data_IF_396208065094
#
_entry.id   IF_396208065094
#
_cell.length_a   1.000
_cell.length_b   1.000
_cell.length_c   1.000
_cell.angle_alpha   90.00
_cell.angle_beta   90.00
_cell.angle_gamma   90.00
#
_symmetry.space_group_name_H-M   'P 1'
#
loop_
_entity.id
_entity.type
_entity.pdbx_description
1 polymer ?
#
# COMPACT_ATOMS: atom_id res chain seq x y z
N UNK A 1 -14.46 3.02 8.84
CA UNK A 1 -14.38 1.31 7.97
C UNK A 1 -12.72 1.23 8.15
N UNK A 2 -11.90 1.29 9.37
CA UNK A 2 -10.40 1.50 9.08
C UNK A 2 -9.74 0.29 10.11
N UNK A 3 -9.57 -0.49 9.82
CA UNK A 3 -8.63 -1.70 10.06
C UNK A 3 -8.81 -3.31 9.15
N UNK A 4 -8.80 -3.32 8.05
CA UNK A 4 -8.93 -4.52 7.81
C UNK A 4 -7.52 -4.90 6.44
N UNK A 5 -7.21 -4.16 5.98
CA UNK A 5 -5.87 -4.21 4.90
C UNK A 5 -5.03 -4.57 5.12
N UNK A 6 -4.58 -4.98 6.27
CA UNK A 6 -3.54 -4.87 7.60
C UNK A 6 -3.30 -6.62 7.61
N UNK A 7 -4.36 -7.28 7.66
CA UNK A 7 -4.95 -8.23 8.16
C UNK A 7 -4.77 -9.70 6.40
N UNK A 8 -4.60 -8.74 5.71
CA UNK A 8 -4.66 -9.44 4.19
C UNK A 8 -3.30 -9.74 3.61
N UNK A 9 -2.52 -8.70 3.88
CA UNK A 9 -1.17 -8.97 3.58
C UNK A 9 -0.40 -10.16 4.54
N UNK A 10 0.01 -11.37 4.06
CA UNK A 10 0.84 -12.34 5.13
C UNK A 10 2.44 -11.76 5.03
N UNK A 11 2.58 -10.77 5.77
CA UNK A 11 3.98 -10.28 5.38
C UNK A 11 3.99 -10.14 7.14
N UNK A 12 5.26 -10.21 7.60
CA UNK A 12 5.90 -9.88 8.88
C UNK A 12 5.94 -8.11 9.51
N UNK A 13 5.30 -8.69 10.55
CA UNK A 13 5.77 -6.97 11.16
C UNK A 13 6.63 -6.24 10.50
N UNK A 14 8.17 -7.01 10.65
CA UNK A 14 9.54 -6.22 10.24
C UNK A 14 9.59 -5.55 9.03
N UNK A 15 8.57 -6.24 8.01
CA UNK A 15 8.87 -6.55 6.90
C UNK A 15 7.75 -5.12 6.35
N UNK A 16 6.88 -5.34 6.93
CA UNK A 16 5.51 -4.40 6.43
C UNK A 16 6.53 -3.01 7.24
N UNK A 17 7.01 -2.58 8.20
CA UNK A 17 7.83 -1.96 9.18
C UNK A 17 8.59 -1.13 7.78
N UNK A 18 9.85 -1.42 7.11
CA UNK A 18 10.94 -0.98 6.59
C UNK A 18 9.70 -0.58 4.86
N UNK A 19 8.59 -1.25 4.31
CA UNK A 19 8.33 -0.93 3.55
C UNK A 19 7.77 0.28 3.75
N UNK A 20 6.37 0.79 4.68
CA UNK A 20 6.37 1.87 5.49
C UNK A 20 6.98 2.98 5.16
N UNK A 21 7.93 3.04 5.92
CA UNK A 21 9.00 3.47 6.05
C UNK A 21 9.70 4.19 4.63
N UNK A 22 10.09 3.08 3.72
CA UNK A 22 10.36 3.48 2.44
C UNK A 22 9.81 4.22 1.70
N UNK A 23 8.36 4.12 1.54
CA UNK A 23 7.23 4.43 1.09
C UNK A 23 6.78 6.29 1.60
N UNK A 24 6.58 6.02 3.46
CA UNK A 24 6.27 7.71 3.79
C UNK A 24 8.02 8.39 3.15
N UNK A 25 8.94 7.94 2.86
CA UNK A 25 10.21 8.70 2.57
C UNK A 25 9.70 9.42 1.28
N UNK A 26 9.11 8.37 0.48
CA UNK A 26 9.01 8.50 -0.75
C UNK A 26 8.03 9.74 -1.38
N UNK A 27 7.60 9.86 -0.19
CA UNK A 27 6.36 10.83 0.22
C UNK A 27 4.97 10.56 -0.76
N UNK A 28 4.60 9.06 -0.55
CA UNK A 28 3.82 8.02 -1.78
C UNK A 28 2.81 7.42 0.00
N UNK A 29 3.10 7.78 1.47
CA UNK A 29 2.21 7.19 2.00
C UNK A 29 1.75 8.58 3.79
N UNK A 30 0.85 8.79 4.03
CA UNK A 30 0.82 9.87 5.12
C UNK A 30 0.92 8.46 6.09
N UNK A 31 1.62 8.85 6.83
CA UNK A 31 1.41 8.09 8.46
C UNK A 31 0.97 8.81 9.51
N UNK A 32 0.00 8.75 10.48
CA UNK A 32 -0.67 8.89 11.20
C UNK A 32 -0.23 8.17 12.44
N UNK A 33 0.21 8.09 13.64
CA UNK A 33 0.27 7.76 14.67
C UNK A 33 -0.56 8.42 15.87
N UNK A 34 -1.62 7.96 16.22
CA UNK A 34 -2.66 8.14 17.07
C UNK A 34 -2.91 7.30 17.91
N UNK A 35 -3.41 8.00 18.89
CA UNK A 35 -3.52 6.73 20.47
C UNK A 35 -5.11 6.91 20.72
N UNK A 36 -5.82 5.34 20.26
CA UNK A 36 -7.22 5.42 20.82
C UNK A 36 -7.59 4.79 21.92
N UNK A 37 -7.16 5.34 22.56
CA UNK A 37 -7.61 4.93 24.35
C UNK A 37 -6.47 4.78 24.75
N UNK A 38 -5.79 4.08 25.02
CA UNK A 38 -4.39 3.12 25.72
C UNK A 38 -3.63 2.78 24.66
N UNK A 39 -4.00 2.38 23.33
CA UNK A 39 -3.46 1.90 22.51
C UNK A 39 -2.75 2.38 21.64
N UNK A 40 -1.96 2.68 20.87
CA UNK A 40 -0.96 3.12 19.89
C UNK A 40 -1.54 3.27 18.84
N UNK A 41 -2.31 3.56 17.77
CA UNK A 41 -2.64 3.31 16.58
C UNK A 41 -2.20 4.44 15.77
N UNK A 42 -1.32 3.34 14.72
CA UNK A 42 -0.59 3.75 13.19
C UNK A 42 -1.65 3.63 12.43
N UNK A 43 -1.81 5.10 11.79
CA UNK A 43 -3.01 5.01 10.43
C UNK A 43 -2.47 5.32 9.63
N UNK A 44 -2.29 4.36 8.43
CA UNK A 44 -1.63 4.76 6.72
C UNK A 44 -3.18 5.16 5.93
N UNK A 45 -2.27 6.08 4.91
CA UNK A 45 -3.30 6.57 3.89
C UNK A 45 -2.17 6.60 2.83
N UNK A 46 -2.56 6.72 1.58
CA UNK A 46 -1.83 7.09 0.56
C UNK A 46 -1.80 8.26 0.29
N UNK A 47 -0.71 9.08 0.23
CA UNK A 47 -1.14 10.52 -0.45
C UNK A 47 -1.37 10.97 -2.18
N UNK A 48 -1.49 12.35 -2.49
CA UNK A 48 -2.34 12.20 -3.37
C UNK A 48 -1.24 11.96 -4.77
N UNK A 49 0.24 12.04 -3.98
CA UNK A 49 1.68 11.38 -5.28
C UNK A 49 1.22 10.07 -5.07
N UNK A 50 1.29 9.22 -4.02
CA UNK A 50 1.11 7.65 -3.36
C UNK A 50 -0.10 6.96 -4.69
N UNK A 51 -1.42 8.12 -4.68
CA UNK A 51 -2.46 7.53 -5.58
C UNK A 51 -1.94 7.12 -7.09
N UNK A 52 -1.68 8.60 -7.65
CA UNK A 52 -0.78 8.57 -9.18
C UNK A 52 -0.03 7.56 -9.33
N UNK A 53 1.04 7.21 -8.15
CA UNK A 53 1.87 5.96 -8.74
C UNK A 53 1.62 4.78 -8.63
N UNK A 54 0.84 4.77 -7.52
CA UNK A 54 -0.17 3.20 -7.25
C UNK A 54 -0.99 2.75 -8.25
N UNK A 55 -1.75 4.19 -9.09
CA UNK A 55 -2.77 3.40 -10.07
C UNK A 55 -1.53 3.79 -11.85
N UNK A 56 -0.87 3.90 -12.04
CA UNK A 56 0.45 3.75 -12.59
C UNK A 56 1.00 2.47 -12.47
N UNK A 57 1.08 2.05 -11.14
CA UNK A 57 1.77 0.75 -11.17
C UNK A 57 0.35 -0.13 -11.72
N UNK A 58 -0.11 -0.16 -11.01
CA UNK A 58 -1.58 -0.92 -11.23
C UNK A 58 -2.34 -1.11 -12.84
N UNK A 59 -2.01 0.33 -13.71
CA UNK A 59 -2.10 -0.10 -15.20
C UNK A 59 -1.20 -1.00 -15.44
N UNK A 60 0.13 -0.93 -15.48
CA UNK A 60 1.28 -1.71 -15.84
C UNK A 60 1.05 -3.08 -15.56
N UNK A 61 0.49 -3.26 -14.32
CA UNK A 61 0.36 -4.74 -14.15
C UNK A 61 -1.00 -5.03 -14.85
N UNK A 62 -2.20 -4.39 -14.78
CA UNK A 62 -2.84 -4.81 -16.00
C UNK A 62 -2.72 -5.30 -17.63
N UNK A 63 -1.88 -4.41 -17.84
CA UNK A 63 -1.40 -4.50 -19.26
C UNK A 63 -0.61 -5.79 -19.38
N UNK A 64 0.17 -5.60 -18.38
CA UNK A 64 1.22 -7.02 -18.17
C UNK A 64 0.21 -7.96 -18.15
N UNK A 65 -0.87 -8.73 -17.43
CA UNK A 65 -1.81 -9.13 -17.74
C UNK A 65 -2.71 -9.39 -18.54
N UNK A 66 -2.87 -8.57 -19.32
CA UNK A 66 -3.58 -8.27 -20.71
C UNK A 66 -3.02 -9.26 -21.90
N UNK A 67 -1.46 -8.77 -21.87
CA UNK A 67 -0.53 -9.47 -22.75
C UNK A 67 0.01 -10.71 -22.59
N UNK A 68 -0.74 -11.09 -20.97
CA UNK A 68 -0.43 -12.57 -20.82
C UNK A 68 -1.45 -13.63 -21.15
N UNK A 69 -2.88 -13.25 -21.40
CA UNK A 69 -4.08 -13.93 -22.05
C UNK A 69 -4.37 -14.06 -23.24
N UNK A 70 -3.43 -12.50 -24.02
CA UNK A 70 -3.93 -12.60 -25.67
C UNK A 70 -2.78 -13.37 -26.53
N UNK A 71 -2.50 -14.89 -25.52
CA UNK A 71 -1.55 -15.54 -26.30
C UNK A 71 -2.18 -17.09 -26.40
N UNK A 72 -3.41 -16.91 -26.31
CA UNK A 72 -4.46 -18.23 -26.21
C UNK A 72 -5.71 -17.78 -27.13
N UNK A 73 -4.83 -17.51 -28.78
CA UNK A 73 -5.96 -17.43 -29.77
C UNK A 73 -5.22 -18.21 -31.02
#
# INVERSE_FOLDING_TARGET
MTTHALEQLSVTDSTLSKHITALEKEGLLDVKKGFVGKKTKTTLSLSNKGHEVFEAHMQGLKEIARMSFDEDE
#
